data_IF_694016963387
#
_entry.id   IF_694016963387
#
_cell.length_a   1.000
_cell.length_b   1.000
_cell.length_c   1.000
_cell.angle_alpha   90.00
_cell.angle_beta   90.00
_cell.angle_gamma   90.00
#
_symmetry.space_group_name_H-M   'P 1'
#
loop_
_entity.id
_entity.type
_entity.pdbx_description
1 polymer ?
#
# COMPACT_ATOMS: atom_id res chain seq x y z
N UNK A 1 4.37 -20.89 -37.72
CA UNK A 1 3.34 -20.59 -37.34
C UNK A 1 3.71 -19.46 -36.08
N UNK A 2 4.26 -18.16 -35.63
CA UNK A 2 4.11 -17.99 -35.14
C UNK A 2 3.62 -17.93 -33.55
N UNK A 3 4.19 -18.27 -32.54
CA UNK A 3 3.87 -18.62 -31.54
C UNK A 3 3.66 -17.07 -30.70
N UNK A 4 2.01 -16.47 -30.55
CA UNK A 4 1.98 -15.36 -29.94
C UNK A 4 2.42 -15.98 -28.05
N UNK A 5 3.44 -14.90 -27.93
CA UNK A 5 3.16 -15.28 -26.23
C UNK A 5 2.51 -15.34 -25.30
N UNK A 6 2.41 -16.08 -25.01
CA UNK A 6 1.44 -16.22 -23.45
C UNK A 6 0.34 -15.23 -22.65
N UNK A 7 1.71 -14.02 -22.31
CA UNK A 7 1.46 -13.11 -21.54
C UNK A 7 2.05 -11.48 -22.50
N UNK A 8 1.32 -11.09 -22.38
CA UNK A 8 1.33 -9.68 -23.11
C UNK A 8 0.67 -8.48 -21.71
N UNK A 9 2.07 -7.21 -21.46
CA UNK A 9 1.69 -6.11 -20.58
C UNK A 9 2.91 -4.72 -21.28
N UNK A 10 1.61 -4.28 -20.68
CA UNK A 10 2.33 -2.92 -20.91
C UNK A 10 3.50 -2.05 -19.49
N UNK A 11 3.82 -1.80 -20.15
CA UNK A 11 5.35 -1.30 -19.09
C UNK A 11 4.92 0.15 -18.87
N UNK A 12 4.36 0.93 -18.00
CA UNK A 12 4.24 2.04 -17.95
C UNK A 12 5.21 2.77 -17.56
N UNK A 13 5.43 4.24 -17.79
CA UNK A 13 7.24 5.25 -17.24
C UNK A 13 8.17 4.82 -18.64
N UNK A 14 8.07 3.68 -19.38
CA UNK A 14 9.03 3.25 -20.51
C UNK A 14 7.66 3.33 -21.86
N UNK A 15 6.40 3.21 -21.53
CA UNK A 15 5.95 3.13 -22.45
C UNK A 15 5.75 2.05 -23.48
N UNK A 16 6.09 0.84 -22.97
CA UNK A 16 6.80 -0.58 -24.26
C UNK A 16 5.73 -1.64 -23.93
N UNK A 17 5.28 -2.23 -24.69
CA UNK A 17 4.32 -3.47 -24.74
C UNK A 17 5.55 -4.42 -24.89
N UNK A 18 5.41 -4.99 -23.44
CA UNK A 18 6.38 -6.40 -23.78
C UNK A 18 5.74 -7.64 -23.33
N UNK A 19 6.52 -8.65 -23.35
CA UNK A 19 5.65 -10.45 -23.66
C UNK A 19 6.82 -11.22 -22.42
N UNK A 20 5.59 -12.35 -21.95
CA UNK A 20 6.44 -13.09 -21.27
C UNK A 20 6.02 -14.49 -20.82
N UNK A 21 6.50 -15.85 -20.87
CA UNK A 21 5.72 -17.09 -21.13
C UNK A 21 5.28 -16.98 -19.48
N UNK A 22 5.26 -16.31 -18.19
CA UNK A 22 4.49 -16.56 -16.67
C UNK A 22 4.62 -15.02 -16.23
N UNK A 23 4.28 -15.02 -15.42
CA UNK A 23 3.99 -13.82 -14.67
C UNK A 23 4.08 -14.18 -12.80
N UNK A 24 4.94 -13.53 -12.13
CA UNK A 24 5.57 -12.36 -13.22
C UNK A 24 6.92 -12.93 -14.06
N UNK A 25 7.33 -11.95 -14.71
CA UNK A 25 8.63 -12.30 -15.85
C UNK A 25 9.29 -12.81 -14.97
N UNK A 26 10.38 -13.62 -16.03
CA UNK A 26 11.38 -14.74 -15.06
C UNK A 26 12.69 -13.64 -14.83
N UNK A 27 13.06 -12.36 -15.88
CA UNK A 27 13.97 -11.58 -15.57
C UNK A 27 13.63 -11.06 -14.18
N UNK A 28 12.72 -11.13 -13.23
CA UNK A 28 12.09 -10.39 -11.96
C UNK A 28 12.75 -11.20 -11.25
N UNK A 29 13.64 -10.07 -9.76
CA UNK A 29 13.68 -10.86 -8.23
C UNK A 29 12.85 -10.01 -7.32
N UNK A 30 12.71 -10.39 -6.18
CA UNK A 30 11.44 -10.06 -5.61
C UNK A 30 13.02 -9.30 -4.43
N UNK A 31 12.51 -8.13 -4.03
CA UNK A 31 13.45 -6.85 -3.76
C UNK A 31 12.67 -6.81 -2.25
N UNK A 32 13.15 -7.09 -1.22
CA UNK A 32 12.61 -6.64 0.27
C UNK A 32 12.99 -5.80 0.69
N UNK A 33 12.08 -4.57 0.80
CA UNK A 33 12.30 -2.77 1.38
C UNK A 33 11.09 -3.03 3.22
N UNK A 34 11.77 -3.21 3.72
CA UNK A 34 11.42 -2.32 4.86
C UNK A 34 10.84 -1.30 5.28
N UNK A 35 9.41 -0.72 5.90
CA UNK A 35 9.40 0.41 7.05
C UNK A 35 10.53 0.83 7.96
N UNK A 36 10.62 2.47 7.65
CA UNK A 36 11.45 2.87 8.97
C UNK A 36 10.89 4.41 9.57
N UNK A 37 11.09 4.60 10.35
CA UNK A 37 10.69 5.90 10.78
C UNK A 37 10.91 6.07 12.45
N UNK A 38 11.76 7.32 12.74
CA UNK A 38 11.63 7.60 14.70
C UNK A 38 9.84 7.81 15.05
N UNK A 39 9.05 7.25 14.35
CA UNK A 39 7.73 7.19 15.14
C UNK A 39 6.49 8.43 13.97
N UNK A 40 7.43 9.41 13.28
CA UNK A 40 6.47 10.54 12.59
C UNK A 40 6.27 10.33 11.16
N UNK A 41 5.94 8.73 10.60
CA UNK A 41 5.88 8.56 9.20
C UNK A 41 4.92 9.21 8.28
N UNK A 42 3.56 10.30 9.40
CA UNK A 42 2.79 10.83 9.04
C UNK A 42 2.86 11.64 8.39
N UNK A 43 1.89 11.42 7.17
CA UNK A 43 1.78 12.71 6.01
C UNK A 43 3.67 12.24 5.53
N UNK A 44 3.40 13.11 4.05
CA UNK A 44 4.49 12.99 3.52
C UNK A 44 5.68 14.15 3.54
N UNK A 45 5.35 14.79 5.01
CA UNK A 45 6.01 16.06 5.35
C UNK A 45 7.17 14.72 6.68
N UNK A 46 6.55 14.12 7.34
CA UNK A 46 7.03 13.10 8.23
C UNK A 46 8.32 12.69 7.53
N UNK A 47 8.73 11.12 8.24
CA UNK A 47 9.89 10.74 8.44
C UNK A 47 10.17 8.82 7.81
N UNK A 48 8.84 8.64 7.22
CA UNK A 48 9.11 7.08 6.57
C UNK A 48 9.64 7.22 5.53
N UNK A 49 10.64 5.98 6.21
CA UNK A 49 11.66 5.49 4.76
C UNK A 49 11.06 3.95 4.27
N UNK A 50 11.38 3.94 3.26
CA UNK A 50 11.99 2.41 2.64
C UNK A 50 13.23 2.03 2.69
N UNK A 51 13.83 0.99 3.43
CA UNK A 51 14.68 0.71 2.95
C UNK A 51 15.18 -1.00 2.87
N UNK A 52 16.22 -1.88 2.31
CA UNK A 52 16.76 -3.06 2.12
C UNK A 52 17.25 -3.60 3.01
N UNK A 53 17.66 -2.48 4.16
CA UNK A 53 18.17 -3.00 5.72
C UNK A 53 16.68 -2.99 6.77
N UNK A 54 17.18 -3.86 7.25
CA UNK A 54 15.91 -4.13 8.44
C UNK A 54 16.15 -3.26 9.77
N UNK A 55 15.15 -2.66 10.19
CA UNK A 55 15.36 -2.13 11.06
C UNK A 55 15.77 -2.30 12.45
N UNK A 56 16.16 -1.96 13.69
CA UNK A 56 16.70 -2.33 14.46
C UNK A 56 15.57 -1.84 15.80
N UNK A 57 15.74 -0.62 15.60
CA UNK A 57 15.09 0.08 16.68
C UNK A 57 14.04 1.00 16.61
N UNK A 58 13.94 1.27 15.81
CA UNK A 58 12.44 1.93 15.41
C UNK A 58 11.08 2.21 16.01
N UNK A 59 10.68 3.35 16.00
CA UNK A 59 9.39 3.38 16.91
C UNK A 59 8.24 3.05 16.10
N UNK A 60 7.28 3.27 16.57
CA UNK A 60 6.48 2.41 15.42
C UNK A 60 5.63 3.61 15.30
N UNK A 61 4.89 3.69 14.34
CA UNK A 61 3.84 5.22 13.76
C UNK A 61 2.84 4.98 14.20
N UNK A 62 1.90 5.74 14.69
CA UNK A 62 0.42 5.73 15.12
C UNK A 62 -0.40 6.57 14.13
N UNK A 63 -1.64 6.43 14.01
CA UNK A 63 -2.53 6.97 13.22
C UNK A 63 -3.84 6.86 13.43
N UNK A 64 -4.83 8.25 13.90
CA UNK A 64 -6.00 8.01 14.12
C UNK A 64 -7.12 7.51 12.68
N UNK A 65 -8.20 6.43 12.75
CA UNK A 65 -9.07 6.31 11.89
C UNK A 65 -10.14 6.96 12.20
N UNK A 66 -10.74 7.66 11.61
CA UNK A 66 -12.55 7.92 11.88
C UNK A 66 -12.90 7.64 10.72
N UNK A 67 -14.25 6.78 10.92
CA UNK A 67 -15.11 6.54 9.80
C UNK A 67 -15.81 7.39 8.88
N UNK A 68 -16.37 7.91 9.97
CA UNK A 68 -16.77 9.58 9.00
C UNK A 68 -16.32 10.24 8.60
N UNK A 69 -14.43 10.52 8.53
CA UNK A 69 -13.45 11.24 7.88
C UNK A 69 -12.55 10.59 7.15
N UNK A 70 -13.16 9.63 7.15
CA UNK A 70 -12.85 8.09 6.25
C UNK A 70 -11.52 8.91 5.08
N UNK A 71 -10.56 8.33 4.60
CA UNK A 71 -9.24 8.39 3.27
C UNK A 71 -10.24 8.61 2.34
N UNK A 72 -10.33 9.41 1.23
CA UNK A 72 -11.27 9.85 -0.12
C UNK A 72 -10.51 8.90 -1.07
N UNK A 73 -10.86 7.87 -1.82
CA UNK A 73 -10.66 7.52 -2.83
C UNK A 73 -10.23 8.38 -3.90
N UNK A 74 -8.79 8.53 -4.26
CA UNK A 74 -8.56 10.15 -5.54
C UNK A 74 -7.61 9.22 -6.60
N UNK A 75 -7.85 8.84 -7.85
CA UNK A 75 -7.42 7.70 -8.53
C UNK A 75 -7.51 6.64 -8.43
N UNK A 76 -7.08 5.56 -8.85
CA UNK A 76 -6.36 3.73 -8.49
C UNK A 76 -7.43 3.29 -9.71
N UNK A 77 -7.28 1.81 -10.17
CA UNK A 77 -7.85 1.09 -10.79
C UNK A 77 -9.11 0.67 -10.78
N UNK A 78 -10.01 1.76 -10.70
CA UNK A 78 -11.37 1.43 -11.06
C UNK A 78 -11.98 2.37 -12.34
N UNK A 79 -13.05 1.63 -12.43
CA UNK A 79 -13.88 1.88 -14.33
C UNK A 79 -14.97 1.94 -13.65
N UNK A 80 -15.80 2.95 -14.49
CA UNK A 80 -17.57 3.07 -14.60
C UNK A 80 -18.36 3.58 -13.58
N UNK A 81 -17.58 4.01 -12.36
CA UNK A 81 -17.82 4.81 -11.51
C UNK A 81 -18.59 5.92 -10.99
N UNK A 82 -18.90 6.62 -12.69
CA UNK A 82 -19.29 8.19 -12.72
C UNK A 82 -18.06 8.84 -12.74
N UNK A 83 -18.80 9.92 -11.63
CA UNK A 83 -17.76 10.82 -10.72
C UNK A 83 -17.73 10.97 -9.50
N UNK A 84 -17.97 9.51 -9.33
CA UNK A 84 -17.84 9.31 -7.41
C UNK A 84 -16.16 8.91 -7.16
N UNK A 85 -15.46 8.26 -8.08
CA UNK A 85 -13.96 8.05 -8.19
C UNK A 85 -13.88 8.15 -9.55
N UNK A 86 -12.51 8.74 -9.92
CA UNK A 86 -11.78 8.91 -10.91
C UNK A 86 -11.06 7.85 -11.29
N UNK A 87 -10.48 7.29 -12.30
CA UNK A 87 -10.06 6.32 -12.26
C UNK A 87 -8.56 6.58 -12.82
N UNK A 88 -7.53 5.88 -12.54
CA UNK A 88 -6.24 6.43 -13.24
C UNK A 88 -5.58 6.74 -12.27
N UNK A 89 -3.96 7.09 -13.03
CA UNK A 89 -3.18 7.32 -11.90
C UNK A 89 -3.34 9.39 -11.87
N UNK A 90 -3.32 9.43 -10.62
CA UNK A 90 -3.89 10.80 -9.77
C UNK A 90 -2.59 11.37 -9.06
N UNK A 91 -2.27 13.10 -8.59
CA UNK A 91 -1.35 13.42 -7.86
C UNK A 91 -1.46 13.27 -6.11
N UNK A 92 -1.46 12.22 -5.64
CA UNK A 92 -1.71 12.15 -4.44
C UNK A 92 -1.18 13.36 -3.41
N UNK A 93 0.12 13.93 -3.32
CA UNK A 93 0.15 14.94 -2.91
C UNK A 93 -0.55 15.89 -1.69
N UNK A 94 -1.62 16.57 -1.97
CA UNK A 94 -2.99 16.65 -1.22
C UNK A 94 -3.35 15.80 -0.32
N UNK A 95 -3.44 14.65 -0.81
CA UNK A 95 -4.10 13.46 0.11
C UNK A 95 -2.96 12.68 1.10
N UNK A 96 -1.59 12.98 1.16
CA UNK A 96 -0.62 12.56 1.60
C UNK A 96 -0.27 13.93 2.55
N UNK A 97 -1.02 14.93 2.72
CA UNK A 97 -0.71 16.05 3.38
C UNK A 97 -1.88 15.61 4.84
N UNK A 98 -2.57 14.56 4.90
CA UNK A 98 -3.29 13.87 5.93
C UNK A 98 -2.31 13.12 7.05
N UNK A 99 -3.16 13.46 7.96
CA UNK A 99 -2.41 13.03 9.41
C UNK A 99 -2.51 11.30 9.99
N UNK A 100 -3.66 11.07 9.09
CA UNK A 100 -3.98 9.55 9.02
C UNK A 100 -3.39 8.59 7.82
N UNK A 101 -2.55 9.07 7.14
CA UNK A 101 -1.95 8.79 5.72
C UNK A 101 -0.31 8.41 6.23
N UNK A 102 -0.16 7.23 6.48
CA UNK A 102 1.83 6.85 7.06
C UNK A 102 2.72 7.01 5.52
N UNK A 103 3.37 7.72 5.60
CA UNK A 103 3.99 7.51 3.56
C UNK A 103 5.85 7.00 4.22
N UNK A 104 5.74 6.23 3.38
CA UNK A 104 7.09 5.61 3.58
C UNK A 104 8.02 5.95 2.25
N UNK A 105 9.37 6.09 1.77
CA UNK A 105 9.54 6.56 0.63
C UNK A 105 11.31 6.01 0.55
N UNK A 106 11.19 5.66 -0.60
CA UNK A 106 12.95 4.98 -0.89
C UNK A 106 13.89 6.34 -0.58
N UNK A 107 14.96 6.52 -0.95
CA UNK A 107 16.23 7.27 -1.51
C UNK A 107 15.78 7.85 -2.98
N UNK A 108 16.65 8.78 -3.15
CA UNK A 108 16.61 8.20 -4.73
C UNK A 108 16.73 7.38 -5.89
N UNK A 109 16.29 7.02 -6.73
CA UNK A 109 16.87 6.14 -7.29
C UNK A 109 17.91 6.71 -8.29
N UNK A 110 19.10 5.98 -8.32
CA UNK A 110 20.15 6.04 -9.27
C UNK A 110 20.09 5.68 -10.58
N UNK A 111 19.09 5.06 -11.05
CA UNK A 111 19.10 4.56 -12.38
C UNK A 111 17.71 3.98 -12.71
N UNK A 112 17.07 3.90 -13.74
CA UNK A 112 15.59 3.15 -14.35
C UNK A 112 15.38 1.84 -13.34
N UNK A 113 14.58 1.67 -12.73
CA UNK A 113 14.32 0.75 -12.06
C UNK A 113 12.68 0.01 -12.77
N UNK A 114 12.78 -1.01 -13.26
CA UNK A 114 11.74 -1.68 -14.02
C UNK A 114 10.81 -2.96 -12.88
N UNK A 115 9.46 -2.58 -12.35
CA UNK A 115 8.90 -3.19 -11.02
C UNK A 115 7.47 -3.78 -12.17
N UNK A 116 8.07 -5.49 -12.21
CA UNK A 116 6.64 -5.94 -13.32
C UNK A 116 6.25 -7.28 -12.37
N UNK A 117 5.01 -6.92 -12.36
CA UNK A 117 5.03 -8.42 -11.23
C UNK A 117 4.07 -8.20 -10.09
N UNK A 118 4.03 -8.99 -8.80
CA UNK A 118 3.38 -9.33 -7.85
C UNK A 118 4.00 -8.50 -6.77
N UNK A 119 3.56 -7.51 -6.38
CA UNK A 119 3.99 -6.73 -4.99
C UNK A 119 3.52 -7.27 -3.36
N UNK A 120 4.16 -8.08 -2.43
CA UNK A 120 3.73 -8.20 -1.32
C UNK A 120 3.73 -7.70 -0.25
N UNK A 121 3.20 -7.73 0.28
CA UNK A 121 2.89 -6.37 1.80
C UNK A 121 2.19 -7.38 2.70
N UNK A 122 3.41 -7.28 4.14
CA UNK A 122 3.33 -7.77 5.18
C UNK A 122 3.37 -6.74 6.29
N UNK A 123 2.31 -5.97 7.27
CA UNK A 123 2.34 -5.45 7.92
C UNK A 123 1.90 -5.95 9.67
N UNK A 124 2.68 -5.26 10.59
CA UNK A 124 2.70 -5.73 11.58
C UNK A 124 1.95 -4.54 12.55
N UNK A 125 1.01 -4.67 12.52
CA UNK A 125 -0.39 -3.71 13.54
C UNK A 125 -0.76 -4.09 14.86
N UNK A 126 -1.42 -3.31 15.39
CA UNK A 126 -1.84 -3.57 16.41
C UNK A 126 -3.80 -2.12 16.63
N UNK A 127 -4.11 -2.11 17.50
CA UNK A 127 -5.30 -1.15 17.08
C UNK A 127 -5.85 -1.44 19.09
N UNK A 128 -6.64 -0.76 19.07
CA UNK A 128 -7.48 -0.38 20.36
C UNK A 128 -8.92 -0.77 20.44
N UNK A 129 -9.62 -1.15 19.14
CA UNK A 129 -10.74 -1.61 18.27
C UNK A 129 -10.86 -3.05 17.68
N UNK A 130 -11.43 -3.34 18.13
CA UNK A 130 -11.51 -5.36 17.69
C UNK A 130 -11.16 -5.87 16.18
N UNK A 131 -11.73 -4.26 15.22
CA UNK A 131 -11.64 -5.20 13.49
C UNK A 131 -11.71 -3.51 13.47
N UNK A 132 -10.38 -2.98 12.18
CA UNK A 132 -10.08 -2.14 11.09
C UNK A 132 -9.87 -2.51 10.28
N UNK A 133 -9.52 -1.77 9.28
CA UNK A 133 -8.90 -2.01 8.14
C UNK A 133 -7.41 -1.29 7.55
N UNK A 134 -6.03 -2.12 7.00
CA UNK A 134 -5.44 -1.48 6.73
C UNK A 134 -5.45 -1.56 5.36
N UNK A 135 -4.89 -0.24 4.52
CA UNK A 135 -4.65 -0.46 3.11
C UNK A 135 -3.12 -0.17 3.05
N UNK A 136 -2.73 -0.15 1.46
CA UNK A 136 -1.29 -0.30 1.17
C UNK A 136 -1.61 0.24 -0.64
N UNK A 137 -1.20 1.73 -0.53
CA UNK A 137 -1.13 2.44 -1.95
C UNK A 137 -0.05 2.11 -2.50
N UNK A 138 0.79 1.25 -4.09
CA UNK A 138 2.18 1.81 -4.51
C UNK A 138 2.16 3.20 -5.35
N UNK A 139 3.39 3.86 -5.04
CA UNK A 139 3.13 5.26 -5.70
C UNK A 139 4.64 5.82 -6.42
N UNK A 140 4.30 6.35 -7.38
CA UNK A 140 5.26 6.83 -8.44
C UNK A 140 6.12 8.13 -8.10
N UNK A 141 6.50 8.64 -7.26
CA UNK A 141 7.22 9.65 -6.80
C UNK A 141 8.42 10.56 -7.97
N UNK A 142 8.04 11.50 -8.49
CA UNK A 142 9.01 12.03 -9.75
C UNK A 142 9.86 13.31 -8.69
N UNK A 143 10.45 13.98 -9.66
CA UNK A 143 12.12 14.84 -9.16
C UNK A 143 11.30 16.21 -8.67
N UNK A 144 10.41 16.35 -9.21
CA UNK A 144 9.33 17.55 -8.98
C UNK A 144 8.37 17.69 -7.88
N UNK A 145 8.49 16.16 -6.71
CA UNK A 145 7.55 15.67 -6.10
C UNK A 145 6.19 15.44 -6.33
N UNK A 146 5.62 15.50 -7.53
CA UNK A 146 4.52 14.87 -7.88
C UNK A 146 4.39 13.04 -7.37
N UNK A 147 3.38 13.23 -7.35
CA UNK A 147 3.60 11.56 -6.71
C UNK A 147 1.75 10.77 -7.14
N UNK A 148 2.13 9.93 -8.26
CA UNK A 148 0.90 9.37 -8.84
C UNK A 148 0.97 8.02 -8.33
N UNK A 149 -0.32 7.51 -7.84
CA UNK A 149 -0.97 5.64 -7.49
C UNK A 149 -0.51 5.37 -8.39
N UNK A 150 -0.12 3.86 -8.67
CA UNK A 150 -0.09 2.99 -9.42
C UNK A 150 -1.11 1.80 -8.99
N UNK A 151 -1.44 0.77 -8.08
CA UNK A 151 -1.92 0.42 -7.42
C UNK A 151 -2.21 0.61 -5.95
N UNK A 152 -3.17 -0.46 -5.18
CA UNK A 152 -3.87 0.11 -4.48
C UNK A 152 -4.51 -1.50 -3.63
N UNK A 153 -4.36 -1.55 -2.26
CA UNK A 153 -5.03 -3.03 -1.74
C UNK A 153 -5.74 -2.83 -0.15
N UNK A 154 -6.42 -3.38 0.17
CA UNK A 154 -6.82 -3.54 1.51
C UNK A 154 -7.27 -4.91 2.04
N UNK A 155 -7.09 -5.00 3.45
CA UNK A 155 -7.29 -6.45 4.46
C UNK A 155 -8.47 -5.61 5.57
N UNK A 156 -9.09 -6.42 5.36
CA UNK A 156 -10.02 -6.11 6.71
C UNK A 156 -9.66 -7.23 7.55
N UNK A 157 -8.98 -6.84 8.61
CA UNK A 157 -8.22 -7.48 9.68
C UNK A 157 -9.09 -8.84 10.54
N UNK A 158 -10.61 -8.72 10.75
CA UNK A 158 -10.69 -10.32 11.15
C UNK A 158 -10.95 -11.04 9.94
N UNK A 159 -10.88 -10.77 9.11
CA UNK A 159 -10.37 -11.58 7.85
C UNK A 159 -8.87 -11.94 7.64
N UNK A 160 -7.64 -11.88 8.39
CA UNK A 160 -6.41 -11.86 8.25
C UNK A 160 -6.10 -13.21 8.01
N UNK A 161 -7.07 -14.29 8.46
CA UNK A 161 -6.92 -15.47 8.62
C UNK A 161 -7.75 -16.56 7.64
N UNK A 162 -7.84 -16.01 6.76
CA UNK A 162 -8.99 -16.28 5.71
C UNK A 162 -10.66 -15.74 5.89
N UNK A 163 -11.40 -15.70 4.63
CA UNK A 163 -12.22 -15.16 4.67
C UNK A 163 -13.66 -16.08 5.06
N UNK A 164 -13.01 -17.37 5.32
CA UNK A 164 -14.42 -18.77 6.01
C UNK A 164 -14.64 -17.79 7.64
N UNK A 165 -13.55 -17.42 7.85
CA UNK A 165 -14.16 -16.60 9.60
C UNK A 165 -13.30 -15.26 9.56
N UNK A 166 -14.27 -15.02 10.95
CA UNK A 166 -14.07 -13.41 11.57
C UNK A 166 -13.13 -14.14 12.91
N UNK A 167 -12.05 -13.16 12.86
CA UNK A 167 -10.44 -13.47 13.97
C UNK A 167 -10.50 -11.89 14.54
N UNK A 168 -11.53 -11.69 15.24
CA UNK A 168 -11.08 -10.31 15.93
C UNK A 168 -9.92 -9.81 16.36
N UNK A 169 -9.33 -8.88 16.45
CA UNK A 169 -8.21 -8.26 17.48
C UNK A 169 -8.46 -8.37 18.77
N UNK A 170 -7.53 -8.30 20.01
CA UNK A 170 -7.56 -7.93 20.68
C UNK A 170 -6.60 -6.45 21.62
N UNK A 171 -7.05 -5.54 22.00
CA UNK A 171 -6.55 -4.38 22.14
C UNK A 171 -4.94 -4.27 22.25
N UNK A 172 -4.70 -3.72 21.62
CA UNK A 172 -2.97 -3.48 22.02
C UNK A 172 -1.90 -4.64 21.40
N UNK A 173 -2.67 -6.15 21.22
CA UNK A 173 -2.04 -7.29 20.10
C UNK A 173 -1.19 -6.65 19.09
N UNK A 174 -0.20 -7.42 18.70
CA UNK A 174 0.19 -6.91 17.63
C UNK A 174 0.02 -8.58 16.84
N UNK A 175 -0.68 -7.65 15.60
CA UNK A 175 -0.80 -9.32 14.61
C UNK A 175 -0.01 -8.69 13.23
N UNK A 176 0.30 -9.98 12.78
CA UNK A 176 0.67 -9.97 11.51
C UNK A 176 -0.24 -10.24 10.45
N UNK A 177 -0.37 -9.08 9.53
CA UNK A 177 -1.31 -8.32 8.61
C UNK A 177 -0.70 -8.83 7.24
N UNK A 178 -1.09 -9.93 6.27
CA UNK A 178 -0.78 -10.08 4.83
C UNK A 178 -1.73 -9.11 4.40
N UNK A 179 -1.62 -8.52 3.20
CA UNK A 179 -2.79 -7.89 2.33
C UNK A 179 -2.36 -8.61 0.77
N UNK A 180 -3.74 -8.48 0.32
CA UNK A 180 -3.76 -9.19 -0.85
C UNK A 180 -2.88 -8.51 -1.76
N UNK A 181 -1.91 -9.20 -2.74
CA UNK A 181 -0.75 -8.57 -3.43
C UNK A 181 -1.46 -7.76 -4.59
N UNK A 182 -0.73 -6.42 -4.63
CA UNK A 182 -1.16 -5.76 -5.74
C UNK A 182 -0.48 -6.11 -7.09
N UNK A 183 -0.24 -5.67 -8.19
CA UNK A 183 0.35 -5.85 -9.62
C UNK A 183 0.47 -5.11 -10.11
N UNK A 184 1.61 -4.58 -10.78
CA UNK A 184 1.83 -3.98 -11.46
C UNK A 184 2.79 -3.81 -12.80
N UNK A 185 3.15 -3.06 -13.93
CA UNK A 185 4.38 -3.16 -14.88
C UNK A 185 5.03 -1.50 -14.84
N UNK A 186 5.97 -1.30 -14.20
CA UNK A 186 6.14 0.44 -14.28
C UNK A 186 7.36 0.63 -14.50
N UNK A 187 7.86 1.42 -14.91
CA UNK A 187 9.43 1.98 -15.24
C UNK A 187 9.37 3.25 -14.48
N UNK A 188 10.15 2.83 -13.12
CA UNK A 188 10.60 4.39 -11.72
C UNK A 188 11.87 4.53 -12.67
N UNK A 189 11.83 6.06 -13.25
CA UNK A 189 12.62 6.54 -13.81
C UNK A 189 13.68 6.99 -12.90
N UNK A 190 15.36 6.97 -13.39
CA UNK A 190 16.14 7.54 -12.55
C UNK A 190 15.47 8.86 -11.91
N UNK A 191 16.07 9.29 -10.76
CA UNK A 191 15.54 10.16 -10.58
C UNK A 191 14.17 10.30 -9.38
N UNK A 192 13.84 9.69 -9.56
CA UNK A 192 12.07 9.09 -9.30
C UNK A 192 12.44 8.55 -7.68
N UNK A 193 11.68 8.01 -7.00
CA UNK A 193 11.09 7.61 -5.77
C UNK A 193 10.45 6.52 -5.75
N UNK A 194 10.16 5.20 -5.00
CA UNK A 194 8.87 4.22 -4.48
C UNK A 194 8.42 4.57 -3.51
N UNK A 195 7.29 5.27 -3.35
CA UNK A 195 6.58 5.24 -2.18
C UNK A 195 5.41 4.21 -1.45
N UNK A 196 5.28 4.01 -0.96
CA UNK A 196 3.83 3.59 -0.23
C UNK A 196 3.47 4.66 0.93
N UNK A 197 1.54 4.72 0.92
CA UNK A 197 0.81 5.29 1.80
C UNK A 197 0.59 3.84 2.78
N UNK A 198 -0.02 4.13 3.42
CA UNK A 198 -0.60 2.83 4.84
C UNK A 198 -1.46 4.17 5.35
N UNK A 199 -2.88 3.58 5.17
CA UNK A 199 -4.37 3.72 6.33
C UNK A 199 -5.21 3.08 6.30
N UNK A 200 -6.20 3.39 6.47
CA UNK A 200 -7.26 2.70 7.32
C UNK A 200 -8.85 2.84 6.62
N UNK A 201 -8.78 3.38 5.44
CA UNK A 201 -9.58 3.42 4.33
C UNK A 201 -9.03 4.18 3.37
N UNK A 202 -10.20 3.92 2.26
CA UNK A 202 -9.94 4.20 0.96
C UNK A 202 -11.28 4.60 -0.02
N UNK A 203 -12.17 5.25 0.74
CA UNK A 203 -13.79 5.60 0.40
C UNK A 203 -13.75 6.47 -1.08
N UNK A 204 -14.72 5.98 -1.55
CA UNK A 204 -15.84 5.15 -1.55
C UNK A 204 -14.97 3.59 -2.87
N UNK A 205 -14.05 3.77 -2.91
CA UNK A 205 -13.66 2.60 -3.63
C UNK A 205 -13.62 1.51 -2.75
N UNK A 206 -13.27 1.18 -1.58
CA UNK A 206 -13.32 0.29 -0.65
C UNK A 206 -14.64 0.85 0.34
N UNK A 207 -15.41 -0.04 0.98
CA UNK A 207 -16.31 0.38 2.17
C UNK A 207 -15.29 0.49 3.14
N UNK A 208 -16.29 1.52 4.02
CA UNK A 208 -15.38 2.26 5.63
C UNK A 208 -15.39 1.03 6.05
N UNK A 209 -14.49 0.44 6.86
CA UNK A 209 -15.00 -0.07 8.44
C UNK A 209 -15.34 0.84 9.82
N UNK A 210 -16.28 0.38 10.13
CA UNK A 210 -16.73 0.93 11.28
C UNK A 210 -16.16 0.96 12.53
N UNK A 211 -15.12 -0.33 12.26
CA UNK A 211 -14.55 -0.61 13.43
C UNK A 211 -15.25 -1.29 14.54
N UNK A 212 -16.51 -1.36 14.96
CA UNK A 212 -17.35 -2.20 15.75
C UNK A 212 -17.35 -3.38 15.55
N UNK A 213 -16.98 -3.91 14.58
CA UNK A 213 -17.22 -5.90 14.50
C UNK A 213 -18.46 -6.50 13.63
N UNK A 214 -19.16 -5.33 13.66
CA UNK A 214 -20.57 -5.82 13.50
C UNK A 214 -20.77 -5.84 11.55
N UNK A 215 -21.67 -5.37 11.68
CA UNK A 215 -22.05 -5.37 9.92
C UNK A 215 -22.02 -3.71 9.52
N UNK A 216 -21.29 -3.26 8.63
CA UNK A 216 -21.30 -2.10 8.52
C UNK A 216 -22.32 -1.52 7.32
N UNK A 217 -23.19 -2.59 7.26
CA UNK A 217 -24.17 -2.35 5.78
C UNK A 217 -25.62 -1.95 6.97
N UNK A 218 -25.38 -2.03 8.29
CA UNK A 218 -26.47 -1.74 9.28
C UNK A 218 -26.30 -1.00 9.99
N UNK A 219 -25.24 -0.60 10.46
CA UNK A 219 -24.97 0.29 10.95
C UNK A 219 -24.52 1.72 10.80
N UNK A 220 -24.41 2.81 11.50
CA UNK A 220 -24.89 4.31 11.47
C UNK A 220 -23.37 5.03 11.78
N UNK A 221 -23.25 4.49 12.99
CA UNK A 221 -22.29 5.57 13.45
C UNK A 221 -20.93 4.54 13.60
N UNK A 222 -19.65 4.47 13.88
CA UNK A 222 -18.34 4.22 13.35
C UNK A 222 -17.74 4.46 14.90
N UNK A 223 -16.61 3.75 15.45
CA UNK A 223 -15.43 4.02 16.65
C UNK A 223 -14.20 4.27 15.85
N UNK A 224 -14.11 5.48 16.28
CA UNK A 224 -12.64 5.70 15.98
C UNK A 224 -11.78 5.07 16.59
N UNK A 225 -10.84 4.17 15.73
CA UNK A 225 -9.65 3.71 16.12
C UNK A 225 -8.00 4.46 16.37
N UNK A 226 -7.25 4.00 17.15
CA UNK A 226 -5.93 4.28 17.34
C UNK A 226 -5.24 2.99 16.83
N UNK A 227 -4.86 3.28 15.51
CA UNK A 227 -3.62 2.21 14.65
C UNK A 227 -2.12 2.50 15.20
N UNK A 228 -1.49 1.25 15.12
CA UNK A 228 -0.26 1.42 15.53
C UNK A 228 0.40 0.78 14.00
N UNK A 229 1.11 0.74 13.52
CA UNK A 229 2.00 0.30 12.27
C UNK A 229 3.40 -0.21 12.93
N UNK A 230 3.97 -1.52 13.66
CA UNK A 230 5.16 -1.54 13.91
C UNK A 230 6.37 -2.19 12.63
N UNK A 231 7.56 -1.41 12.73
CA UNK A 231 8.50 -1.96 11.93
C UNK A 231 9.94 -1.82 12.61
N UNK A 232 9.98 -2.20 13.86
CA UNK A 232 11.40 -2.80 14.84
C UNK A 232 11.84 -4.35 14.47
N UNK A 233 12.85 -4.50 14.36
CA UNK A 233 13.64 -5.85 14.19
C UNK A 233 12.70 -7.03 14.68
N UNK A 234 12.00 -6.99 16.03
CA UNK A 234 10.78 -7.65 16.18
C UNK A 234 9.45 -7.98 15.18
N UNK A 235 9.02 -6.65 14.77
CA UNK A 235 8.05 -7.25 14.03
C UNK A 235 8.49 -6.06 12.74
N UNK A 236 8.97 -6.75 11.50
CA UNK A 236 9.24 -5.72 10.58
C UNK A 236 8.15 -5.67 9.01
N UNK A 237 7.58 -4.89 9.37
CA UNK A 237 6.94 -4.33 8.13
C UNK A 237 7.48 -4.15 7.31
N UNK A 238 7.15 -4.39 5.97
CA UNK A 238 7.91 -4.86 4.83
C UNK A 238 6.65 -5.05 3.98
N UNK A 239 7.26 -4.12 2.22
CA UNK A 239 6.86 -4.69 1.31
C UNK A 239 8.01 -5.07 0.31
N UNK A 240 7.74 -6.47 -0.94
CA UNK A 240 8.39 -7.03 -1.37
C UNK A 240 7.99 -6.92 -2.76
N UNK A 241 9.14 -6.29 -3.86
CA UNK A 241 8.73 -5.73 -5.03
C UNK A 241 9.41 -6.28 -6.13
N UNK A 242 8.69 -7.23 -6.98
CA UNK A 242 9.38 -7.78 -8.27
C UNK A 242 10.15 -6.79 -8.90
N UNK A 243 11.49 -6.15 -8.84
CA UNK A 243 12.48 -5.24 -9.70
C UNK A 243 13.29 -6.59 -11.14
N UNK A 244 13.18 -5.83 -12.00
CA UNK A 244 13.79 -6.40 -13.48
C UNK A 244 15.27 -6.71 -12.95
N UNK A 245 15.56 -7.54 -13.15
CA UNK A 245 17.34 -8.00 -13.61
C UNK A 245 17.61 -8.18 -15.20
N UNK A 246 18.38 -7.07 -14.92
CA UNK A 246 19.72 -6.14 -16.14
C UNK A 246 20.13 -7.81 -16.52
#
# INVERSE_FOLDING_TARGET
>A
KETTPRIQYYTMGSNEWQSSEVWPPENTQLTTYYLHSNGHANSRFGDGMLSTSKAKKDRPDHFTYDPMAAVPSYGGNVCCTGNAVKGGAWDQQDMEARNDILVYTTAVLEEDTEVSGFINSKLYVSSDVKDTDFTIKLIDVYPDGSAYNLDETIQRVRYREGYDKEVFMEKGEVYEVNLTPMSTSNMFKKGHRIRIEISSSNFPRFARNLNTGGNNYDEKVGITAHNTIHHSAKYPSQIQIPIAVK
#
